data_IF_010716619304
#
_entry.id   IF_010716619304
#
_cell.length_a   1.000
_cell.length_b   1.000
_cell.length_c   1.000
_cell.angle_alpha   90.00
_cell.angle_beta   90.00
_cell.angle_gamma   90.00
#
_symmetry.space_group_name_H-M   'P 1'
#
loop_
_entity.id
_entity.type
_entity.pdbx_description
1 polymer ?
#
# COMPACT_ATOMS: atom_id res chain seq x y z
N UNK A 1 -5.22 -18.52 23.71
CA UNK A 1 -4.99 -18.07 23.07
C UNK A 1 -5.07 -17.48 22.50
N UNK A 2 -5.00 -16.80 22.46
CA UNK A 2 -4.37 -16.42 22.43
C UNK A 2 -4.00 -15.80 21.89
N UNK A 3 -4.17 -15.81 21.98
CA UNK A 3 -2.56 -16.37 22.20
C UNK A 3 -2.36 -14.36 21.65
N UNK A 4 -2.03 -14.41 21.24
CA UNK A 4 -1.28 -13.39 20.20
C UNK A 4 -2.43 -12.36 19.54
N UNK A 5 -2.76 -12.11 20.02
CA UNK A 5 -3.69 -10.91 19.32
C UNK A 5 -2.52 -9.77 18.66
N UNK A 6 -1.33 -9.64 19.90
CA UNK A 6 -0.60 -8.48 19.31
C UNK A 6 1.09 -8.96 19.17
N UNK A 7 1.43 -8.49 18.17
CA UNK A 7 2.79 -9.46 17.88
C UNK A 7 3.58 -7.99 18.23
N UNK A 8 5.23 -8.21 18.84
CA UNK A 8 6.05 -7.48 19.04
C UNK A 8 7.24 -7.62 18.37
N UNK A 9 7.49 -6.78 17.14
CA UNK A 9 8.42 -7.07 16.17
C UNK A 9 9.44 -5.98 16.08
N UNK A 10 10.88 -6.33 15.95
CA UNK A 10 12.19 -5.82 15.74
C UNK A 10 12.31 -5.07 14.43
N UNK A 11 11.62 -3.84 13.75
CA UNK A 11 12.28 -3.33 12.70
C UNK A 11 13.39 -2.37 12.50
N UNK A 12 14.41 -2.69 11.28
CA UNK A 12 15.05 -1.49 11.23
C UNK A 12 14.70 -0.34 10.06
N UNK A 13 14.63 1.14 9.85
CA UNK A 13 13.80 2.03 9.04
C UNK A 13 14.78 2.97 9.27
N UNK A 14 14.93 3.24 7.73
CA UNK A 14 16.29 4.49 7.38
C UNK A 14 17.22 4.38 8.79
N UNK A 15 17.78 3.02 9.19
CA UNK A 15 18.79 2.81 10.02
C UNK A 15 19.04 3.06 11.27
N UNK A 16 17.43 3.27 12.04
CA UNK A 16 17.07 3.10 13.07
C UNK A 16 16.00 2.14 13.57
N UNK A 17 16.22 1.38 14.86
CA UNK A 17 15.47 0.42 14.69
C UNK A 17 13.99 0.80 16.17
N UNK A 18 13.33 0.08 15.69
CA UNK A 18 11.67 0.31 15.97
C UNK A 18 11.11 -1.06 16.55
N UNK A 19 10.55 -0.95 17.74
CA UNK A 19 9.67 -1.75 17.98
C UNK A 19 8.20 -1.57 17.88
N UNK A 20 7.69 -2.19 17.06
CA UNK A 20 6.58 -2.66 16.37
C UNK A 20 5.22 -3.46 16.88
N UNK A 21 4.51 -2.91 17.40
CA UNK A 21 3.54 -3.55 18.71
C UNK A 21 2.20 -3.67 17.25
N UNK A 22 1.35 -4.84 16.57
CA UNK A 22 0.61 -4.82 15.83
C UNK A 22 -0.10 -6.12 15.96
N UNK A 23 -1.35 -6.31 14.99
CA UNK A 23 -2.11 -7.48 15.10
C UNK A 23 -1.63 -8.13 14.10
N UNK A 24 -0.95 -7.71 13.43
CA UNK A 24 -0.58 -8.63 11.83
C UNK A 24 0.66 -9.10 12.24
N UNK A 25 0.67 -10.40 11.46
CA UNK A 25 1.57 -11.31 10.94
C UNK A 25 2.65 -10.86 10.83
N UNK A 26 3.97 -10.62 11.50
CA UNK A 26 5.65 -10.65 11.88
C UNK A 26 6.04 -10.16 10.44
N UNK A 27 5.73 -11.05 9.87
CA UNK A 27 6.88 -11.13 8.42
C UNK A 27 6.19 -10.40 7.66
N UNK A 28 4.73 -10.18 7.57
CA UNK A 28 3.86 -8.56 7.37
C UNK A 28 4.36 -7.03 7.79
N UNK A 29 4.24 -7.26 8.99
CA UNK A 29 5.08 -6.16 9.49
C UNK A 29 6.40 -5.23 9.53
N UNK A 30 7.27 -7.15 9.04
CA UNK A 30 8.73 -6.63 8.38
C UNK A 30 8.28 -5.63 7.27
N UNK A 31 7.68 -6.69 5.98
CA UNK A 31 7.52 -6.12 4.79
C UNK A 31 6.94 -4.77 4.95
N UNK A 32 6.08 -4.22 5.85
CA UNK A 32 5.84 -2.83 5.81
C UNK A 32 6.93 -2.06 6.18
N UNK A 33 7.48 -2.86 7.39
CA UNK A 33 8.81 -1.61 7.58
C UNK A 33 9.70 -1.77 6.23
N UNK A 34 10.04 -2.62 5.66
CA UNK A 34 10.93 -2.73 5.03
C UNK A 34 10.66 -1.59 3.11
N UNK A 35 9.57 -1.55 3.36
CA UNK A 35 8.96 -0.81 1.81
C UNK A 35 8.85 0.71 2.56
N UNK A 36 8.68 0.86 3.61
CA UNK A 36 8.79 2.74 4.30
C UNK A 36 10.37 3.12 4.69
N UNK A 37 11.20 1.90 4.47
CA UNK A 37 13.19 2.20 4.71
C UNK A 37 12.97 2.25 3.09
N UNK A 38 12.50 1.93 2.16
CA UNK A 38 12.98 1.96 0.31
C UNK A 38 12.33 2.88 0.12
N UNK A 39 11.00 3.79 0.37
CA UNK A 39 10.97 4.50 -0.03
C UNK A 39 11.13 5.97 0.90
N UNK A 40 11.58 6.12 2.26
CA UNK A 40 12.68 6.61 2.71
C UNK A 40 14.07 6.89 1.76
N UNK A 41 14.46 5.84 1.43
CA UNK A 41 15.32 6.04 1.20
C UNK A 41 15.76 6.55 -0.65
N UNK A 42 14.45 6.24 -0.97
CA UNK A 42 14.56 7.49 -2.63
C UNK A 42 13.82 8.85 -2.59
N UNK A 43 13.79 8.87 -1.53
CA UNK A 43 13.14 10.49 -1.23
C UNK A 43 14.66 11.17 -0.96
N UNK A 44 15.71 10.32 -0.61
CA UNK A 44 17.07 11.37 0.05
C UNK A 44 17.80 11.27 -0.69
N UNK A 45 17.76 12.63 -1.19
CA UNK A 45 18.88 13.39 -2.35
C UNK A 45 20.32 12.98 -2.57
N UNK A 46 21.14 12.21 -0.50
CA UNK A 46 22.68 12.25 -0.78
C UNK A 46 22.37 13.19 0.42
N UNK A 47 24.34 13.15 0.38
CA UNK A 47 24.65 14.23 1.65
C UNK A 47 24.92 15.39 1.65
N UNK A 48 24.41 16.04 0.29
CA UNK A 48 24.78 17.28 -0.47
C UNK A 48 23.60 18.33 0.15
N UNK A 49 22.09 17.51 0.41
CA UNK A 49 21.16 18.17 1.06
C UNK A 49 20.82 18.47 2.28
N UNK A 50 20.23 19.01 2.69
CA UNK A 50 19.81 19.63 3.93
C UNK A 50 18.77 19.33 4.64
N UNK A 51 18.20 17.78 4.51
CA UNK A 51 17.11 16.95 4.25
C UNK A 51 17.44 16.30 5.59
N UNK A 52 16.11 16.24 6.46
CA UNK A 52 16.08 16.25 8.07
C UNK A 52 15.65 14.93 7.89
N UNK A 53 15.91 14.11 8.69
CA UNK A 53 14.91 12.63 8.43
C UNK A 53 13.86 12.51 8.47
N UNK A 54 12.98 14.23 9.49
CA UNK A 54 11.68 14.20 9.42
C UNK A 54 11.49 14.62 8.01
N UNK A 55 11.59 15.47 7.51
CA UNK A 55 11.38 15.56 5.83
C UNK A 55 11.59 14.49 4.91
N UNK A 56 12.29 13.70 5.16
CA UNK A 56 12.32 12.61 4.16
C UNK A 56 11.17 11.42 4.73
N UNK A 57 10.91 11.51 6.05
CA UNK A 57 9.65 10.75 6.13
C UNK A 57 8.66 11.34 5.71
N UNK A 58 8.71 12.47 6.03
CA UNK A 58 7.04 13.29 5.38
C UNK A 58 7.12 13.23 3.78
N UNK A 59 8.30 12.90 3.30
CA UNK A 59 7.91 12.90 1.37
C UNK A 59 8.30 11.73 1.11
N UNK A 60 8.17 10.50 1.83
CA UNK A 60 7.91 9.01 1.83
C UNK A 60 6.83 8.57 1.82
N UNK A 61 5.86 9.14 2.78
CA UNK A 61 4.79 9.17 3.24
C UNK A 61 3.44 9.83 2.17
N UNK A 62 4.49 10.83 1.35
CA UNK A 62 3.19 11.39 0.32
C UNK A 62 3.74 11.12 -0.98
N UNK A 63 4.94 9.84 -1.09
CA UNK A 63 4.95 8.92 -1.94
C UNK A 63 4.12 7.63 -2.33
N UNK A 64 4.36 7.34 -1.23
CA UNK A 64 3.55 6.23 -0.57
C UNK A 64 1.80 6.08 -0.73
N UNK A 65 1.39 7.44 -0.27
CA UNK A 65 0.06 7.86 -0.62
C UNK A 65 -0.66 8.04 -2.20
N UNK A 66 0.72 8.58 -2.80
CA UNK A 66 0.33 8.44 -4.16
C UNK A 66 -0.19 7.37 -4.60
N UNK A 67 0.76 6.42 -4.58
CA UNK A 67 0.99 4.98 -5.03
C UNK A 67 -0.64 4.21 -4.65
N UNK A 68 -0.96 4.54 -3.23
CA UNK A 68 -2.30 3.94 -2.47
C UNK A 68 -3.58 4.35 -3.60
N UNK A 69 -3.18 6.19 -3.59
CA UNK A 69 -4.48 6.68 -4.45
C UNK A 69 -4.42 6.24 -6.08
N UNK A 70 -3.39 5.96 -6.53
CA UNK A 70 -3.17 5.23 -7.76
C UNK A 70 -3.57 4.17 -8.31
N UNK A 71 -3.04 2.94 -6.88
CA UNK A 71 -3.89 1.95 -6.78
C UNK A 71 -5.47 1.54 -6.99
N UNK A 72 -6.12 2.89 -6.11
CA UNK A 72 -7.15 2.65 -5.74
C UNK A 72 -8.53 2.96 -7.24
N UNK A 73 -7.33 4.30 -7.45
CA UNK A 73 -7.89 4.79 -9.00
C UNK A 73 -7.84 3.18 -9.94
N UNK A 74 -6.71 2.82 -9.96
CA UNK A 74 -6.63 1.62 -11.40
C UNK A 74 -7.88 0.28 -10.95
N UNK A 75 -7.79 0.09 -9.07
CA UNK A 75 -9.05 -0.80 -8.87
C UNK A 75 -10.37 -0.28 -9.52
N UNK A 76 -10.64 0.66 -8.93
CA UNK A 76 -12.35 1.40 -9.71
C UNK A 76 -12.48 1.01 -11.05
N UNK A 77 -11.31 1.90 -11.87
CA UNK A 77 -11.54 1.67 -13.52
C UNK A 77 -11.63 -0.17 -13.94
N UNK A 78 -11.17 -1.14 -13.22
CA UNK A 78 -11.16 -2.38 -13.44
C UNK A 78 -12.48 -3.07 -13.19
N UNK A 79 -13.18 -2.53 -11.58
CA UNK A 79 -14.37 -2.81 -11.85
C UNK A 79 -15.60 -2.06 -12.33
N UNK A 80 -15.02 -0.68 -12.98
CA UNK A 80 -16.54 -0.28 -13.59
C UNK A 80 -16.39 -0.70 -15.25
N UNK A 81 -15.37 -1.28 -15.76
CA UNK A 81 -15.09 -2.02 -16.84
C UNK A 81 -15.89 -3.47 -16.74
N UNK A 82 -15.57 -4.17 -15.62
CA UNK A 82 -16.00 -5.70 -15.71
C UNK A 82 -17.51 -5.29 -15.42
N UNK A 83 -17.94 -4.29 -14.34
CA UNK A 83 -19.62 -4.21 -14.58
C UNK A 83 -20.13 -3.57 -15.72
N UNK A 84 -19.48 -3.08 -16.20
CA UNK A 84 -19.94 -2.66 -17.97
C UNK A 84 -20.17 -3.86 -19.07
N UNK A 85 -18.74 -4.69 -18.66
CA UNK A 85 -18.65 -6.05 -19.45
C UNK A 85 -20.15 -6.77 -19.29
N UNK A 86 -20.85 -6.95 -17.68
CA UNK A 86 -21.55 -8.30 -16.82
C UNK A 86 -22.54 -7.41 -17.48
N UNK A 87 -22.88 -5.96 -17.47
CA UNK A 87 -24.19 -5.26 -18.30
C UNK A 87 -24.29 -6.01 -19.30
N UNK A 88 -23.45 -5.40 -20.22
CA UNK A 88 -23.30 -5.73 -22.32
C UNK A 88 -24.00 -7.36 -21.99
N UNK A 89 -23.38 -8.47 -21.58
CA UNK A 89 -23.70 -9.45 -21.92
C UNK A 89 -24.89 -9.96 -20.97
N UNK A 90 -25.52 -9.34 -20.07
CA UNK A 90 -26.85 -9.46 -19.51
C UNK A 90 -27.78 -8.68 -20.66
N UNK A 91 -27.48 -7.91 -20.91
CA UNK A 91 -28.47 -7.58 -22.09
C UNK A 91 -28.80 -7.79 -23.56
N UNK A 92 -27.65 -8.32 -23.80
CA UNK A 92 -27.67 -9.33 -24.80
C UNK A 92 -28.22 -10.47 -24.82
N UNK A 93 -28.06 -11.43 -24.19
CA UNK A 93 -28.73 -12.61 -23.46
C UNK A 93 -30.23 -11.95 -23.54
N UNK A 94 -30.57 -11.24 -22.48
CA UNK A 94 -31.75 -10.64 -22.77
C UNK A 94 -32.45 -10.61 -23.77
N UNK A 95 -31.86 -9.94 -24.68
CA UNK A 95 -32.78 -9.86 -26.67
C UNK A 95 -32.69 -11.19 -27.13
N UNK A 96 -31.59 -11.94 -26.64
CA UNK A 96 -31.70 -13.06 -27.31
C UNK A 96 -32.80 -13.88 -26.74
N UNK A 97 -33.53 -13.93 -25.69
CA UNK A 97 -34.24 -14.48 -25.09
C UNK A 97 -35.89 -14.25 -24.95
N UNK A 98 -35.68 -12.66 -25.55
CA UNK A 98 -36.55 -12.16 -25.63
C UNK A 98 -37.66 -12.01 -27.09
N UNK A 99 -36.28 -12.85 -27.80
CA UNK A 99 -37.25 -12.60 -29.12
C UNK A 99 -37.54 -14.43 -29.66
#
# INVERSE_FOLDING_TARGET
MNITDNNTVQVTIYGKSYTIKGKADSSYISGVANYVDMKMREVDDGPNTASTEGKIAILAGMNITDELFSARQENEKLANRFEERVQALTELIDETLST
#
